data_IF_366503880647
#
_entry.id   IF_366503880647
#
_cell.length_a   1.000
_cell.length_b   1.000
_cell.length_c   1.000
_cell.angle_alpha   90.00
_cell.angle_beta   90.00
_cell.angle_gamma   90.00
#
_symmetry.space_group_name_H-M   'P 1'
#
loop_
_entity.id
_entity.type
_entity.pdbx_description
1 polymer ?
#
# COMPACT_ATOMS: atom_id res chain seq x y z
N UNK A 1 3.63 27.18 14.08
CA UNK A 1 3.31 25.86 13.80
C UNK A 1 3.16 25.77 12.06
N UNK A 2 3.43 24.49 11.43
CA UNK A 2 3.11 24.38 10.27
C UNK A 2 1.76 24.80 9.58
N UNK A 3 1.65 25.82 8.76
CA UNK A 3 -0.02 25.49 8.08
C UNK A 3 -0.87 24.34 7.81
N UNK A 4 -0.17 23.14 7.44
CA UNK A 4 -0.61 21.95 6.90
C UNK A 4 -0.99 20.78 8.76
N UNK A 5 -0.42 21.56 9.17
CA UNK A 5 -0.57 21.01 10.80
C UNK A 5 -2.12 21.73 11.70
N UNK A 6 -2.29 23.21 11.08
CA UNK A 6 -3.25 23.81 11.13
C UNK A 6 -4.61 23.11 10.63
N UNK A 7 -4.91 22.87 9.33
CA UNK A 7 -5.33 22.70 8.68
C UNK A 7 -5.87 21.07 9.02
N UNK A 8 -4.96 20.65 9.30
CA UNK A 8 -5.05 19.34 9.68
C UNK A 8 -6.23 19.42 10.88
N UNK A 9 -5.72 19.95 12.17
CA UNK A 9 -6.70 20.31 13.17
C UNK A 9 -7.70 20.30 13.23
N UNK A 10 -7.87 21.80 12.20
CA UNK A 10 -9.34 22.50 12.09
C UNK A 10 -10.10 21.27 11.32
N UNK A 11 -9.68 20.51 10.29
CA UNK A 11 -10.57 19.40 9.75
C UNK A 11 -10.82 18.23 10.52
N UNK A 12 -10.00 18.02 11.84
CA UNK A 12 -10.37 17.38 12.46
C UNK A 12 -11.44 17.69 13.65
N UNK A 13 -11.54 18.89 13.93
CA UNK A 13 -12.60 19.41 15.01
C UNK A 13 -13.74 19.51 14.32
N UNK A 14 -13.72 19.75 12.92
CA UNK A 14 -14.69 19.88 11.76
C UNK A 14 -15.53 18.36 12.41
N UNK A 15 -14.88 17.23 11.62
CA UNK A 15 -15.12 15.91 11.90
C UNK A 15 -15.55 15.56 12.73
N UNK A 16 -15.15 15.59 14.21
CA UNK A 16 -15.38 15.44 15.49
C UNK A 16 -17.13 15.85 15.75
N UNK A 17 -17.24 17.16 15.47
CA UNK A 17 -18.78 17.45 15.61
C UNK A 17 -19.57 16.67 15.02
N UNK A 18 -19.44 15.66 14.22
CA UNK A 18 -20.77 15.26 13.37
C UNK A 18 -20.28 14.05 13.51
N UNK A 19 -19.32 13.31 14.63
CA UNK A 19 -18.62 11.95 14.44
C UNK A 19 -20.05 11.09 14.94
N UNK A 20 -20.63 11.43 15.52
CA UNK A 20 -22.04 10.63 16.56
C UNK A 20 -22.05 9.49 16.45
N UNK A 21 -22.88 8.52 16.08
CA UNK A 21 -23.14 6.87 15.94
C UNK A 21 -21.50 6.36 15.48
N UNK A 22 -20.76 7.05 14.91
CA UNK A 22 -19.44 6.36 14.84
C UNK A 22 -18.74 5.53 15.65
N UNK A 23 -19.06 6.49 16.76
CA UNK A 23 -18.31 6.31 18.46
C UNK A 23 -19.00 4.21 18.65
N UNK A 24 -19.88 4.06 18.24
CA UNK A 24 -20.67 2.51 18.51
C UNK A 24 -20.49 1.91 17.63
N UNK A 25 -19.23 1.88 16.58
CA UNK A 25 -18.93 0.98 15.50
C UNK A 25 -17.97 -0.53 16.15
N UNK A 26 -18.48 -1.36 16.09
CA UNK A 26 -17.45 -2.76 16.31
C UNK A 26 -16.51 -2.30 15.74
N UNK A 27 -15.40 -3.33 16.74
CA UNK A 27 -13.52 -3.73 16.28
C UNK A 27 -13.51 -4.60 14.84
N UNK A 28 -14.26 -5.86 14.65
CA UNK A 28 -14.54 -6.44 13.21
C UNK A 28 -14.66 -5.42 12.28
N UNK A 29 -14.14 -5.82 11.20
CA UNK A 29 -15.11 -4.88 9.67
C UNK A 29 -15.96 -5.64 9.73
N UNK A 30 -17.30 -4.67 9.44
CA UNK A 30 -18.41 -5.12 8.91
C UNK A 30 -18.44 -5.77 7.62
N UNK A 31 -17.97 -5.62 6.96
CA UNK A 31 -17.98 -6.20 5.77
C UNK A 31 -17.06 -7.58 5.41
N UNK A 32 -15.93 -8.19 6.80
CA UNK A 32 -14.89 -8.95 6.60
C UNK A 32 -14.28 -9.28 5.64
N UNK A 33 -13.62 -8.22 5.22
CA UNK A 33 -12.29 -8.03 3.88
C UNK A 33 -11.31 -7.36 4.55
N UNK A 34 -10.29 -7.55 4.00
CA UNK A 34 -9.28 -6.49 3.96
C UNK A 34 -8.83 -5.99 2.41
N UNK A 35 -7.82 -4.93 2.33
CA UNK A 35 -7.84 -4.64 1.30
C UNK A 35 -5.95 -3.99 1.36
N UNK A 36 -5.40 -4.43 0.67
CA UNK A 36 -3.89 -4.76 0.75
C UNK A 36 -3.44 -3.55 -1.04
N UNK A 37 -3.46 -2.22 -0.68
CA UNK A 37 -3.20 -1.36 -1.46
C UNK A 37 -2.11 0.03 -1.34
N UNK A 38 -1.65 0.38 -3.00
CA UNK A 38 -0.63 1.55 -2.65
C UNK A 38 -0.63 2.62 -1.53
N UNK A 39 0.03 3.28 -1.16
CA UNK A 39 -0.08 4.62 -0.32
C UNK A 39 -0.29 5.72 -1.39
N UNK A 40 -0.71 5.93 -2.92
CA UNK A 40 -0.47 6.78 -3.66
C UNK A 40 -1.50 7.97 -3.28
N UNK A 41 -1.68 8.61 -3.65
CA UNK A 41 -2.46 9.59 -2.94
C UNK A 41 -3.68 9.93 -3.87
N UNK A 42 -3.40 9.26 -5.28
CA UNK A 42 -4.77 9.44 -5.74
C UNK A 42 -5.78 8.33 -5.46
N UNK A 43 -5.52 7.19 -4.91
CA UNK A 43 -6.43 6.49 -4.36
C UNK A 43 -6.87 6.32 -3.24
N UNK A 44 -8.39 6.45 -3.21
CA UNK A 44 -9.11 6.48 -2.30
C UNK A 44 -10.09 5.65 -2.16
N UNK A 45 -9.33 4.25 -1.39
CA UNK A 45 -10.17 2.60 -1.64
C UNK A 45 -11.66 2.88 -0.84
N UNK A 46 -12.35 3.96 -0.18
CA UNK A 46 -13.38 4.20 0.19
C UNK A 46 -14.41 4.62 -1.01
N UNK A 47 -14.05 5.19 -1.63
CA UNK A 47 -15.01 5.67 -2.38
C UNK A 47 -14.59 4.77 -3.91
N UNK A 48 -13.54 3.73 -4.64
CA UNK A 48 -13.58 3.23 -5.71
C UNK A 48 -14.26 1.74 -4.70
N UNK A 49 -14.83 1.45 -3.73
CA UNK A 49 -14.61 0.30 -3.03
C UNK A 49 -16.21 0.45 -2.31
N UNK A 50 -16.48 1.62 -2.41
CA UNK A 50 -17.70 1.54 -1.85
C UNK A 50 -17.44 1.49 -0.21
N UNK A 51 -16.72 1.78 0.73
CA UNK A 51 -16.48 1.45 1.91
C UNK A 51 -17.27 2.55 3.16
N UNK A 52 -18.01 2.74 4.35
CA UNK A 52 -18.27 3.29 4.90
C UNK A 52 -17.28 3.10 5.94
N UNK A 53 -16.86 3.99 6.96
CA UNK A 53 -15.92 3.84 8.24
C UNK A 53 -16.68 2.53 8.36
N UNK A 54 -15.86 1.52 9.02
CA UNK A 54 -15.75 0.59 10.20
C UNK A 54 -15.81 -1.39 9.16
N UNK A 55 -16.38 -0.95 7.89
CA UNK A 55 -16.68 -1.73 6.47
C UNK A 55 -15.61 -2.94 6.16
N UNK A 56 -14.21 -2.33 6.40
CA UNK A 56 -13.11 -3.51 6.08
C UNK A 56 -11.50 -2.49 6.13
N UNK A 57 -10.60 -3.29 6.19
CA UNK A 57 -9.45 -3.34 6.88
C UNK A 57 -8.62 -2.65 5.30
N UNK A 58 -8.45 -1.58 5.58
CA UNK A 58 -7.19 -0.98 4.80
C UNK A 58 -5.71 -0.48 4.89
N UNK A 59 -5.03 -1.65 4.23
CA UNK A 59 -3.60 -1.68 4.59
C UNK A 59 -2.78 -0.81 3.15
N UNK A 60 -2.41 0.28 3.76
CA UNK A 60 -1.38 0.94 2.52
C UNK A 60 -0.19 1.45 2.70
N UNK A 61 0.85 0.90 2.04
CA UNK A 61 2.00 1.15 1.74
C UNK A 61 2.81 1.17 0.65
N UNK A 62 3.73 1.80 0.16
CA UNK A 62 4.66 2.29 -1.06
C UNK A 62 4.53 0.81 -2.10
N UNK A 63 4.04 0.93 -3.52
CA UNK A 63 3.40 -0.28 -4.13
C UNK A 63 2.46 -0.94 -3.72
N UNK A 64 1.99 -1.07 -2.55
CA UNK A 64 0.94 -1.97 -2.64
C UNK A 64 1.30 -3.12 -1.80
N UNK A 65 2.62 -3.36 -1.44
CA UNK A 65 3.58 -4.63 -1.44
C UNK A 65 3.03 -5.00 -0.33
N UNK A 66 2.97 -7.06 -1.23
CA UNK A 66 2.97 -7.55 0.82
C UNK A 66 4.36 -8.02 1.25
N UNK A 67 4.46 -7.01 1.62
CA UNK A 67 5.43 -6.52 2.80
C UNK A 67 5.45 -7.65 4.02
N UNK A 68 6.58 -7.94 4.86
CA UNK A 68 6.27 -8.62 6.33
C UNK A 68 5.45 -7.65 7.02
N UNK A 69 5.61 -6.64 7.10
CA UNK A 69 4.19 -5.51 8.07
C UNK A 69 2.82 -5.86 7.61
N UNK A 70 2.85 -5.30 6.34
CA UNK A 70 1.59 -5.89 5.37
C UNK A 70 1.18 -7.02 5.75
N UNK A 71 1.60 -8.12 5.65
CA UNK A 71 1.50 -9.72 6.13
C UNK A 71 1.03 -9.76 7.39
N UNK A 72 1.83 -9.35 8.57
CA UNK A 72 1.42 -9.26 9.52
C UNK A 72 0.18 -8.55 10.16
N UNK A 73 0.01 -7.41 9.52
CA UNK A 73 -1.59 -6.82 9.26
C UNK A 73 -2.41 -7.81 8.86
N UNK A 74 -2.48 -8.25 7.52
CA UNK A 74 -3.21 -9.25 7.24
C UNK A 74 -3.92 -10.57 8.14
N UNK A 75 -2.62 -11.17 9.13
CA UNK A 75 -2.88 -12.32 9.77
C UNK A 75 -3.59 -11.64 11.00
N UNK A 76 -3.44 -10.51 11.66
CA UNK A 76 -4.40 -10.13 12.64
C UNK A 76 -5.45 -10.01 12.50
N UNK A 77 -6.02 -8.69 11.17
CA UNK A 77 -7.15 -8.90 10.42
C UNK A 77 -8.03 -10.01 10.49
N UNK A 78 -6.92 -11.29 10.41
CA UNK A 78 -7.87 -12.52 9.99
C UNK A 78 -8.40 -12.97 11.46
N UNK A 79 -7.28 -13.57 12.37
CA UNK A 79 -6.88 -14.38 12.93
C UNK A 79 -8.25 -13.59 14.92
N UNK A 80 -7.68 -12.41 14.56
CA UNK A 80 -8.24 -11.85 15.96
C UNK A 80 -9.49 -10.91 15.41
N UNK A 81 -9.78 -10.57 13.95
CA UNK A 81 -11.00 -9.46 13.64
C UNK A 81 -11.90 -10.13 12.31
N UNK A 82 -11.52 -11.09 12.58
CA UNK A 82 -12.53 -12.13 11.64
C UNK A 82 -12.54 -12.02 10.75
N UNK A 83 -11.91 -11.13 9.65
CA UNK A 83 -11.84 -11.40 8.05
C UNK A 83 -11.72 -12.14 7.55
N UNK A 84 -12.43 -12.26 6.22
CA UNK A 84 -12.26 -13.77 5.45
C UNK A 84 -12.05 -13.67 4.07
N UNK A 85 -11.68 -12.32 3.32
CA UNK A 85 -11.23 -12.38 1.85
C UNK A 85 -9.78 -11.66 1.89
N UNK A 86 -9.03 -11.76 1.04
CA UNK A 86 -8.54 -10.23 1.34
C UNK A 86 -8.06 -10.04 -0.63
N UNK A 87 -7.98 -8.76 -0.86
CA UNK A 87 -7.48 -7.85 -2.07
C UNK A 87 -6.35 -7.38 -2.35
N UNK A 88 -5.66 -8.20 -2.93
CA UNK A 88 -4.58 -7.30 -3.50
C UNK A 88 -4.24 -6.37 -4.87
N UNK A 89 -3.93 -5.01 -4.35
CA UNK A 89 -4.68 -4.29 -5.17
C UNK A 89 -3.20 -3.25 -5.50
N UNK A 90 -2.67 -3.31 -6.89
CA UNK A 90 -2.08 -2.33 -7.35
C UNK A 90 -2.53 -1.60 -8.43
N UNK A 91 -1.72 -0.29 -8.66
CA UNK A 91 -2.49 0.55 -9.95
C UNK A 91 -1.50 0.91 -10.67
N UNK A 92 -2.09 1.64 -11.81
CA UNK A 92 -1.32 2.07 -13.28
C UNK A 92 -0.54 3.38 -13.02
N UNK A 93 0.42 3.76 -13.61
CA UNK A 93 1.67 4.50 -13.16
C UNK A 93 2.00 4.88 -12.15
N UNK A 94 2.31 3.72 -11.49
CA UNK A 94 2.48 3.50 -10.01
C UNK A 94 4.35 3.89 -9.75
N UNK A 95 4.64 5.16 -9.15
CA UNK A 95 5.86 5.23 -8.74
C UNK A 95 7.17 4.32 -8.43
N UNK A 96 6.60 3.26 -7.72
CA UNK A 96 7.46 1.61 -7.38
C UNK A 96 7.68 1.32 -8.75
N UNK A 97 7.43 1.37 -10.01
CA UNK A 97 7.84 1.18 -11.53
C UNK A 97 8.89 2.03 -11.78
N UNK A 98 9.42 3.29 -11.30
CA UNK A 98 10.13 4.11 -11.75
C UNK A 98 11.85 4.24 -11.19
N UNK A 99 12.05 3.49 -10.30
CA UNK A 99 13.41 3.14 -9.79
C UNK A 99 13.72 1.57 -9.51
N UNK A 100 14.67 0.90 -9.05
CA UNK A 100 15.22 -0.40 -8.22
C UNK A 100 15.93 -0.18 -7.32
N UNK A 101 16.09 -1.30 -6.48
CA UNK A 101 16.57 -1.02 -5.22
C UNK A 101 17.99 -0.05 -5.47
N UNK A 102 18.49 -1.18 -6.43
CA UNK A 102 20.22 -0.30 -6.61
C UNK A 102 20.02 1.45 -6.85
N UNK A 103 18.80 1.86 -7.73
CA UNK A 103 18.91 3.35 -7.69
C UNK A 103 18.29 4.27 -6.27
N UNK A 104 17.66 3.77 -5.47
CA UNK A 104 17.08 4.32 -4.22
C UNK A 104 18.27 4.24 -2.85
N UNK A 105 18.69 2.72 -3.21
CA UNK A 105 20.32 3.11 -2.03
C UNK A 105 21.36 3.70 -2.95
N UNK A 106 21.40 4.14 -3.82
CA UNK A 106 22.36 5.22 -4.32
C UNK A 106 21.99 6.30 -3.77
N UNK A 107 20.66 6.71 -4.25
CA UNK A 107 20.51 8.01 -3.95
C UNK A 107 20.15 8.32 -2.18
N UNK A 108 19.77 7.54 -1.39
CA UNK A 108 20.19 7.80 0.14
C UNK A 108 21.60 7.62 0.65
N UNK A 109 22.41 7.02 -0.07
CA UNK A 109 24.07 6.75 0.20
C UNK A 109 24.65 8.45 -0.13
N UNK A 110 23.98 9.26 -1.16
CA UNK A 110 24.21 10.68 -1.80
C UNK A 110 24.07 11.34 -0.44
N UNK A 111 22.26 11.19 -0.36
CA UNK A 111 21.43 12.55 0.53
C UNK A 111 20.75 11.73 1.16
N UNK A 112 19.60 12.63 2.18
CA UNK A 112 18.74 12.17 2.81
C UNK A 112 17.55 13.10 2.42
N UNK A 113 17.71 14.16 1.31
CA UNK A 113 17.28 14.86 0.71
C UNK A 113 16.51 14.57 -0.40
N UNK A 114 14.98 15.61 -0.67
CA UNK A 114 13.96 14.71 -1.89
C UNK A 114 15.01 14.67 -3.41
N UNK A 115 14.98 13.40 -3.53
CA UNK A 115 15.38 13.63 -4.83
C UNK A 115 14.50 13.82 -6.11
N UNK A 116 15.28 14.66 -7.49
CA UNK A 116 14.18 14.39 -8.75
C UNK A 116 14.44 13.73 -9.46
N UNK A 117 13.80 14.01 -10.84
CA UNK A 117 13.36 13.13 -11.71
C UNK A 117 13.31 13.57 -12.83
N UNK A 118 14.14 13.19 -13.98
CA UNK A 118 13.94 13.49 -15.17
C UNK A 118 14.04 12.99 -16.90
N UNK A 119 14.35 13.46 -17.87
CA UNK A 119 14.97 12.41 -18.85
C UNK A 119 15.87 11.83 -18.52
N UNK A 120 16.71 11.54 -18.16
CA UNK A 120 17.91 11.17 -17.75
C UNK A 120 17.79 9.90 -15.94
N UNK A 121 16.70 10.21 -15.90
CA UNK A 121 16.81 9.39 -14.46
C UNK A 121 16.24 10.04 -13.15
N UNK A 122 17.05 9.54 -11.85
CA UNK A 122 16.30 10.18 -11.00
C UNK A 122 18.06 10.82 -10.29
N UNK A 123 17.60 12.10 -9.98
CA UNK A 123 18.71 12.61 -9.26
C UNK A 123 19.04 13.13 -8.32
N UNK A 124 20.24 13.27 -7.24
CA UNK A 124 20.16 13.96 -6.11
C UNK A 124 20.50 15.40 -6.57
N UNK A 125 18.88 16.57 -6.02
CA UNK A 125 19.58 17.34 -6.09
C UNK A 125 20.70 18.53 -5.60
N UNK A 126 21.39 17.60 -4.36
CA UNK A 126 22.15 18.46 -3.88
C UNK A 126 23.94 17.48 -4.11
N UNK A 127 23.81 17.50 -5.34
CA UNK A 127 25.98 17.53 -5.59
C UNK A 127 26.14 18.97 -5.27
N UNK A 128 25.68 20.16 -5.03
CA UNK A 128 26.09 21.06 -5.03
C UNK A 128 25.64 21.73 -3.83
N UNK A 129 24.75 21.25 -3.15
CA UNK A 129 23.99 22.34 -1.77
C UNK A 129 23.92 21.10 -0.75
N UNK A 130 24.84 20.09 -0.37
CA UNK A 130 24.43 19.23 0.72
C UNK A 130 24.12 19.48 2.10
N UNK A 131 22.65 19.70 2.63
CA UNK A 131 21.80 20.09 3.75
C UNK A 131 21.78 18.42 4.95
N UNK A 132 21.71 17.58 4.54
CA UNK A 132 21.71 16.66 5.19
C UNK A 132 23.11 15.52 4.26
N UNK A 133 23.14 14.55 5.47
CA UNK A 133 24.25 13.59 5.34
C UNK A 133 23.70 12.17 4.68
N UNK A 134 23.98 11.53 3.86
CA UNK A 134 23.46 10.44 3.23
C UNK A 134 23.77 8.98 4.05
N UNK A 135 23.08 7.83 3.67
CA UNK A 135 23.27 6.63 4.48
C UNK A 135 23.07 5.53 3.91
N UNK A 136 24.12 4.80 4.02
CA UNK A 136 24.15 3.72 3.31
C UNK A 136 23.41 2.07 3.93
N UNK A 137 22.96 2.61 4.75
CA UNK A 137 21.64 1.54 5.26
C UNK A 137 20.56 1.50 4.32
N UNK A 138 20.11 2.24 2.62
CA UNK A 138 19.19 1.82 2.16
C UNK A 138 19.47 1.09 0.95
N UNK A 139 20.70 0.52 1.05
CA UNK A 139 21.20 -0.67 0.36
C UNK A 139 20.95 -2.14 1.39
N UNK A 140 20.14 -1.91 2.49
CA UNK A 140 20.08 -3.09 3.04
C UNK A 140 18.75 -3.25 2.89
N UNK A 141 17.79 -2.53 3.04
CA UNK A 141 16.51 -2.34 2.61
C UNK A 141 16.01 -3.23 1.52
N UNK A 142 15.12 -4.06 2.03
CA UNK A 142 13.93 -4.41 0.67
C UNK A 142 12.70 -3.64 0.22
N UNK A 143 13.26 -2.76 -1.03
CA UNK A 143 12.49 -2.00 -1.38
C UNK A 143 11.04 -2.28 -1.82
N UNK A 144 11.20 -3.52 -2.62
CA UNK A 144 9.94 -4.46 -2.99
C UNK A 144 9.87 -3.55 -4.73
N UNK A 145 10.57 -3.18 -4.98
CA UNK A 145 10.08 -2.59 -6.63
C UNK A 145 10.03 -3.26 -7.13
N UNK A 146 9.25 -2.85 -8.38
CA UNK A 146 8.62 -3.97 -9.88
C UNK A 146 8.87 -2.96 -11.00
N UNK A 147 8.90 -3.99 -11.75
CA UNK A 147 9.09 -3.47 -13.41
C UNK A 147 7.34 -3.59 -13.89
N UNK A 148 7.22 -4.96 -13.90
CA UNK A 148 6.09 -5.36 -14.87
C UNK A 148 4.47 -5.72 -13.66
N UNK A 149 3.71 -4.88 -13.64
CA UNK A 149 2.72 -4.38 -12.90
C UNK A 149 1.69 -5.57 -12.86
N UNK A 150 1.22 -6.08 -13.75
CA UNK A 150 0.29 -7.94 -13.33
C UNK A 150 0.89 -8.91 -12.64
N UNK A 151 2.81 -8.88 -12.92
CA UNK A 151 3.44 -9.79 -12.56
C UNK A 151 3.57 -9.83 -10.98
N UNK A 152 3.79 -8.64 -10.65
CA UNK A 152 3.79 -7.53 -9.29
C UNK A 152 2.46 -8.55 -8.36
N UNK A 153 1.50 -8.05 -9.12
CA UNK A 153 0.40 -8.14 -8.42
C UNK A 153 0.11 -9.72 -8.05
N UNK A 154 0.53 -11.11 -8.64
CA UNK A 154 0.92 -12.27 -9.03
C UNK A 154 1.55 -12.58 -7.72
N UNK A 155 2.62 -11.96 -8.05
CA UNK A 155 3.96 -12.49 -6.83
C UNK A 155 3.56 -12.33 -5.40
N UNK A 156 2.87 -10.70 -5.23
CA UNK A 156 2.58 -10.55 -3.87
C UNK A 156 1.13 -11.80 -3.35
N UNK A 157 0.47 -11.67 -4.23
CA UNK A 157 -0.87 -12.81 -4.00
C UNK A 157 -0.10 -14.40 -3.48
N UNK A 158 0.76 -14.65 -4.17
CA UNK A 158 1.18 -16.09 -3.73
C UNK A 158 2.32 -15.87 -2.86
N UNK A 159 3.05 -14.76 -2.37
CA UNK A 159 3.69 -14.35 -1.03
C UNK A 159 2.98 -14.60 0.30
N UNK A 160 1.39 -13.68 -0.29
CA UNK A 160 0.65 -13.87 1.00
C UNK A 160 0.38 -15.43 0.98
N UNK A 161 -0.42 -16.19 0.06
CA UNK A 161 -0.97 -17.50 -0.08
C UNK A 161 0.29 -18.54 0.74
N UNK A 162 1.18 -18.29 0.15
CA UNK A 162 2.68 -19.11 1.06
C UNK A 162 3.27 -19.02 1.99
N UNK A 163 2.45 -17.81 2.50
CA UNK A 163 3.33 -17.34 4.33
C UNK A 163 2.21 -18.69 5.29
N UNK A 164 3.09 -19.24 6.54
CA UNK A 164 2.93 -20.34 6.85
C UNK A 164 1.80 -19.82 7.86
N UNK A 165 1.63 -18.13 8.56
CA UNK A 165 0.87 -17.66 9.28
C UNK A 165 -0.64 -17.11 8.57
N UNK A 166 -0.48 -17.20 7.19
CA UNK A 166 -2.16 -17.35 6.53
C UNK A 166 -3.43 -18.61 6.19
N UNK A 167 -3.84 -18.29 6.84
CA UNK A 167 -5.20 -19.49 7.09
C UNK A 167 -5.34 -19.80 4.98
N UNK A 168 -5.49 -21.41 5.04
CA UNK A 168 -5.72 -21.47 3.72
C UNK A 168 -6.57 -21.66 2.76
N UNK A 169 -7.46 -21.10 3.85
CA UNK A 169 -8.88 -21.14 3.05
C UNK A 169 -9.89 -19.55 3.17
N UNK A 170 -8.25 -18.93 3.66
CA UNK A 170 -9.13 -17.15 2.81
C UNK A 170 -8.72 -17.12 1.47
N UNK A 171 -9.85 -16.73 0.39
CA UNK A 171 -9.19 -16.48 -0.87
C UNK A 171 -8.97 -14.83 -1.04
N UNK A 172 -7.95 -14.88 -1.71
CA UNK A 172 -6.89 -13.82 -2.30
C UNK A 172 -7.61 -13.11 -3.79
N UNK A 173 -7.66 -11.99 -3.89
CA UNK A 173 -8.22 -11.67 -5.15
C UNK A 173 -7.40 -10.69 -5.73
N UNK A 174 -6.18 -10.51 -6.94
CA UNK A 174 -5.59 -9.62 -7.31
C UNK A 174 -6.25 -8.78 -8.33
N UNK A 175 -5.81 -7.47 -8.53
CA UNK A 175 -6.38 -6.53 -9.05
C UNK A 175 -5.37 -5.34 -9.32
N UNK A 176 -5.67 -4.97 -10.36
CA UNK A 176 -5.16 -3.29 -10.77
C UNK A 176 -6.29 -2.38 -11.08
N UNK A 177 -5.96 -1.26 -10.53
CA UNK A 177 -6.68 -0.31 -10.13
C UNK A 177 -5.94 0.69 -11.19
N UNK A 178 -6.86 0.86 -12.01
CA UNK A 178 -6.65 1.85 -13.27
C UNK A 178 -6.68 3.58 -12.85
N UNK A 179 -5.79 4.53 -12.45
CA UNK A 179 -5.84 5.56 -12.26
C UNK A 179 -6.41 6.60 -13.10
N UNK A 180 -6.35 6.40 -14.47
CA UNK A 180 -7.14 7.11 -15.35
C UNK A 180 -8.69 6.91 -15.43
N UNK A 181 -8.73 5.49 -15.35
CA UNK A 181 -10.28 5.56 -16.27
C UNK A 181 -11.41 5.17 -14.30
N UNK A 182 -10.33 4.78 -13.56
CA UNK A 182 -11.21 4.72 -11.83
C UNK A 182 -11.45 3.26 -11.81
N UNK A 183 -11.55 2.05 -12.69
CA UNK A 183 -11.68 0.91 -12.88
C UNK A 183 -10.98 -0.17 -12.62
N UNK A 184 -11.03 -1.00 -11.51
CA UNK A 184 -10.67 -2.37 -11.01
C UNK A 184 -10.37 -3.69 -12.38
N UNK A 185 -9.20 -3.82 -12.59
CA UNK A 185 -8.92 -5.02 -13.72
C UNK A 185 -8.62 -6.05 -13.22
N UNK A 186 -9.40 -6.92 -13.40
CA UNK A 186 -8.76 -8.52 -12.35
C UNK A 186 -7.37 -8.66 -13.12
N UNK A 187 -6.26 -9.39 -12.52
CA UNK A 187 -5.30 -10.18 -12.58
C UNK A 187 -5.43 -11.42 -12.81
N UNK A 188 -5.80 -12.48 -13.97
CA UNK A 188 -6.62 -14.05 -13.45
C UNK A 188 -5.48 -14.61 -12.80
N UNK A 189 -4.19 -14.35 -13.24
CA UNK A 189 -3.04 -15.39 -13.05
C UNK A 189 -3.06 -15.27 -10.97
N UNK A 190 -3.25 -13.93 -10.54
CA UNK A 190 -3.04 -13.30 -9.27
C UNK A 190 -4.55 -13.86 -8.11
N UNK A 191 -5.70 -14.09 -9.07
CA UNK A 191 -6.65 -14.27 -8.46
C UNK A 191 -6.65 -15.76 -8.27
N UNK A 192 -6.12 -16.52 -9.63
CA UNK A 192 -6.09 -18.08 -9.62
C UNK A 192 -4.82 -18.90 -8.72
N UNK A 193 -4.03 -17.56 -8.28
CA UNK A 193 -3.12 -17.98 -7.57
C UNK A 193 -3.28 -18.35 -5.89
N UNK A 194 -4.51 -17.29 -5.61
CA UNK A 194 -5.43 -16.73 -4.18
C UNK A 194 -6.08 -17.98 -4.10
N UNK A 195 -6.58 -18.88 -4.84
CA UNK A 195 -8.32 -19.63 -4.67
C UNK A 195 -7.63 -19.94 -3.51
N UNK A 196 -8.47 -20.52 -2.48
CA UNK A 196 -8.83 -21.45 -1.64
C UNK A 196 -8.07 -23.01 -1.88
N UNK A 197 -7.31 -23.38 -1.10
CA UNK A 197 -6.48 -25.11 -0.94
C UNK A 197 -6.98 -25.26 0.07
N UNK A 198 -7.76 -26.52 -0.58
CA UNK A 198 -8.99 -27.51 -0.17
C UNK A 198 -8.23 -28.57 0.76
#
# INVERSE_FOLDING_TARGET
MSEILNEVLGANASYAETFGEKANLPLPPGRRFAILICMDARLDPAKYVGLAEGDAHVIRNAGGRASDDAIRSLVISHKLLGTKEYFVVHHTDCGMQLFDDTIIGKLLESSLDTASVDEHGWHDPHEAHGHSEGSLHGHFVKWLTFKDLAPSVTEDVQRIRSHPLVAKDIPIYGYIYDVRSGKLLEVPEATTAGKVVA
#
